data_IF_685924841493
#
_entry.id   IF_685924841493
#
_cell.length_a   1.000
_cell.length_b   1.000
_cell.length_c   1.000
_cell.angle_alpha   90.00
_cell.angle_beta   90.00
_cell.angle_gamma   90.00
#
_symmetry.space_group_name_H-M   'P 1'
#
loop_
_entity.id
_entity.type
_entity.pdbx_description
1 polymer ?
#
# COMPACT_ATOMS: atom_id res chain seq x y z
N UNK A 1 10.09 17.75 13.96
CA UNK A 1 8.13 17.01 13.95
C UNK A 1 7.95 16.04 12.53
N UNK A 2 8.66 14.51 13.11
CA UNK A 2 8.39 13.54 12.01
C UNK A 2 6.88 13.87 11.70
N UNK A 3 6.43 13.90 10.64
CA UNK A 3 5.24 13.92 9.70
C UNK A 3 4.99 12.53 9.77
N UNK A 4 4.92 11.77 10.33
CA UNK A 4 4.05 10.48 10.26
C UNK A 4 2.72 9.80 8.77
N UNK A 5 3.38 10.03 8.07
CA UNK A 5 2.15 10.48 7.21
C UNK A 5 1.36 8.72 7.18
N UNK A 6 0.43 8.27 7.44
CA UNK A 6 -0.79 7.09 7.27
C UNK A 6 -1.12 7.21 6.14
N UNK A 7 -0.50 6.09 5.16
CA UNK A 7 -0.65 6.00 3.87
C UNK A 7 -1.43 4.47 3.28
N UNK A 8 -2.45 4.47 2.37
CA UNK A 8 -3.10 3.35 2.42
C UNK A 8 -2.50 2.62 1.20
N UNK A 9 -2.60 1.26 1.46
CA UNK A 9 -1.66 0.75 0.09
C UNK A 9 -2.95 0.05 -0.52
N UNK A 10 -3.08 0.69 -2.11
CA UNK A 10 -4.36 -0.05 -2.86
C UNK A 10 -3.36 -1.15 -3.75
N UNK A 11 -3.81 -2.43 -3.93
CA UNK A 11 -3.40 -3.33 -4.66
C UNK A 11 -3.94 -2.77 -6.49
N UNK A 12 -3.11 -3.15 -6.97
CA UNK A 12 -2.86 -2.86 -8.50
C UNK A 12 -4.26 -3.27 -9.56
N UNK A 13 -4.34 -4.93 -8.81
CA UNK A 13 -4.85 -5.38 -9.98
C UNK A 13 -6.93 -5.31 -9.03
N UNK A 14 -7.15 -5.72 -8.03
CA UNK A 14 -7.95 -5.82 -7.52
C UNK A 14 -8.37 -3.81 -6.75
N UNK A 15 -7.50 -2.89 -6.64
CA UNK A 15 -7.79 -1.74 -6.51
C UNK A 15 -8.36 -1.45 -4.80
N UNK A 16 -7.76 -3.07 -4.30
CA UNK A 16 -8.05 -2.96 -2.80
C UNK A 16 -7.39 -2.53 -1.72
N UNK A 17 -7.86 -1.50 -1.08
CA UNK A 17 -7.54 -0.93 0.52
C UNK A 17 -6.97 -1.69 1.48
N UNK A 18 -5.89 -2.86 1.62
CA UNK A 18 -5.81 -3.90 2.58
C UNK A 18 -4.74 -3.45 3.38
N UNK A 19 -3.81 -2.85 3.34
CA UNK A 19 -3.34 -2.47 4.18
C UNK A 19 -3.35 -0.53 4.97
N UNK A 20 -2.68 -0.52 5.84
CA UNK A 20 -2.35 1.25 6.49
C UNK A 20 -0.91 1.11 6.47
N UNK A 21 -0.03 1.43 6.47
CA UNK A 21 1.96 1.92 6.66
C UNK A 21 1.51 3.26 7.65
N UNK A 22 2.40 3.47 8.27
CA UNK A 22 2.79 4.48 8.50
C UNK A 22 4.07 4.61 8.03
N UNK A 23 4.24 5.99 7.09
CA UNK A 23 5.50 6.07 6.31
C UNK A 23 6.08 7.42 6.82
N UNK A 24 7.83 7.42 7.00
CA UNK A 24 8.21 8.56 7.33
C UNK A 24 8.87 9.08 6.30
N UNK A 25 8.96 8.29 4.94
CA UNK A 25 9.70 8.85 3.42
C UNK A 25 8.39 9.26 2.71
N UNK A 26 8.77 10.07 1.89
CA UNK A 26 8.04 10.92 1.05
C UNK A 26 8.18 10.45 -0.84
N UNK A 27 8.99 9.47 -0.74
CA UNK A 27 9.01 8.67 -1.95
C UNK A 27 7.61 8.00 -1.98
N UNK A 28 7.12 7.40 -2.95
CA UNK A 28 5.91 6.23 -3.26
C UNK A 28 6.47 5.14 -2.88
N UNK A 29 5.48 4.35 -1.83
CA UNK A 29 5.54 3.31 -1.48
C UNK A 29 5.27 1.86 -2.44
N UNK A 30 5.86 1.32 -2.80
CA UNK A 30 5.27 -0.09 -3.92
C UNK A 30 5.97 -1.49 -3.47
N UNK A 31 4.52 -2.13 -2.37
CA UNK A 31 5.34 -3.46 -2.24
C UNK A 31 4.33 -4.95 -2.75
N UNK A 32 5.74 -5.77 -3.07
CA UNK A 32 4.62 -7.23 -3.61
C UNK A 32 4.37 -7.71 -2.45
N UNK A 33 2.61 -7.79 -2.49
CA UNK A 33 2.07 -8.84 -0.86
C UNK A 33 0.75 -9.49 -1.51
N UNK A 34 0.46 -10.34 -1.07
CA UNK A 34 -0.69 -11.23 -1.40
C UNK A 34 -2.10 -10.42 -1.17
N UNK A 35 -2.86 -10.42 -2.23
CA UNK A 35 -4.25 -9.61 -2.13
C UNK A 35 -5.12 -10.89 -2.02
N UNK A 36 -5.90 -10.31 -0.75
CA UNK A 36 -6.78 -11.65 -0.37
C UNK A 36 -7.99 -11.78 -1.39
N UNK A 37 -8.19 -10.89 -1.99
CA UNK A 37 -9.57 -10.76 -3.10
C UNK A 37 -8.72 -11.14 -4.63
N UNK A 38 -7.33 -11.04 -5.11
CA UNK A 38 -6.97 -11.85 -6.32
C UNK A 38 -6.48 -13.15 -5.67
N UNK A 39 -6.29 -13.54 -4.55
CA UNK A 39 -6.07 -15.58 -4.26
C UNK A 39 -4.34 -14.98 -4.54
N UNK A 40 -3.39 -13.77 -4.63
CA UNK A 40 -1.99 -13.79 -5.80
C UNK A 40 -1.76 -12.68 -4.94
N UNK A 41 0.08 -12.74 -5.12
CA UNK A 41 1.00 -12.02 -4.71
C UNK A 41 1.06 -10.69 -5.67
N UNK A 42 0.71 -9.54 -5.84
CA UNK A 42 -0.04 -8.30 -6.11
C UNK A 42 0.93 -7.27 -5.76
N UNK A 43 0.71 -6.19 -6.79
CA UNK A 43 2.53 -5.18 -6.22
C UNK A 43 0.78 -4.05 -5.82
N UNK A 44 1.14 -3.92 -4.29
CA UNK A 44 0.44 -2.74 -3.54
C UNK A 44 1.22 -1.68 -4.19
N UNK A 45 0.59 -0.57 -4.89
CA UNK A 45 0.79 0.89 -4.44
C UNK A 45 0.42 1.37 -3.48
N UNK A 46 1.44 2.68 -2.92
CA UNK A 46 0.20 3.72 -1.82
C UNK A 46 -0.47 4.86 -2.82
N UNK A 47 -1.56 4.40 -2.50
CA UNK A 47 -3.15 5.49 -2.50
C UNK A 47 -2.99 6.47 -1.51
N UNK A 48 -3.45 7.63 -1.85
CA UNK A 48 -2.84 8.88 -0.74
C UNK A 48 -4.18 9.01 -0.06
#
# INVERSE_FOLDING_TARGET
MKKSKKVSLACQECLAKNYYVNKSNEARLEIKKFCKRCNSQTLHKEEK
#
